data_IF_408835101880
#
_entry.id   IF_408835101880
#
_cell.length_a   1.000
_cell.length_b   1.000
_cell.length_c   1.000
_cell.angle_alpha   90.00
_cell.angle_beta   90.00
_cell.angle_gamma   90.00
#
_symmetry.space_group_name_H-M   'P 1'
#
loop_
_entity.id
_entity.type
_entity.pdbx_description
1 polymer ?
#
# COMPACT_ATOMS: atom_id res chain seq x y z
N UNK A 1 4.13 -2.32 37.72
CA UNK A 1 3.35 -3.14 36.83
C UNK A 1 3.32 -4.36 36.64
N UNK A 2 4.11 -5.25 36.80
CA UNK A 2 4.82 -6.11 36.29
C UNK A 2 4.98 -7.49 36.92
N UNK A 3 4.68 -7.78 38.35
CA UNK A 3 4.43 -9.19 38.30
C UNK A 3 3.47 -9.91 37.83
N UNK A 4 2.12 -9.96 37.50
CA UNK A 4 1.28 -10.31 36.59
C UNK A 4 1.28 -10.75 35.38
N UNK A 5 1.62 -9.64 34.89
CA UNK A 5 2.40 -9.94 33.50
C UNK A 5 2.67 -10.52 33.10
N UNK A 6 3.92 -10.76 33.73
CA UNK A 6 5.46 -12.13 33.97
C UNK A 6 4.93 -13.57 33.97
N UNK A 7 3.71 -13.53 35.06
CA UNK A 7 3.46 -14.52 35.63
C UNK A 7 2.77 -15.46 34.25
N UNK A 8 1.43 -14.54 33.63
CA UNK A 8 1.20 -14.83 32.35
C UNK A 8 1.50 -15.20 31.29
N UNK A 9 2.66 -14.28 30.80
CA UNK A 9 3.45 -14.69 29.59
C UNK A 9 4.20 -16.01 29.90
N UNK A 10 4.94 -15.83 31.33
CA UNK A 10 5.45 -17.62 31.71
C UNK A 10 4.43 -18.49 31.51
N UNK A 11 3.74 -18.54 32.30
CA UNK A 11 2.38 -19.68 31.76
C UNK A 11 2.21 -20.18 30.22
N UNK A 12 1.52 -18.90 29.50
CA UNK A 12 1.42 -19.05 27.83
C UNK A 12 2.57 -19.58 27.34
N UNK A 13 3.64 -19.25 27.36
CA UNK A 13 5.44 -19.95 27.53
C UNK A 13 5.11 -21.09 27.14
N UNK A 14 4.94 -21.95 28.25
CA UNK A 14 5.19 -23.14 29.29
C UNK A 14 3.89 -24.31 28.66
N UNK A 15 2.84 -23.81 28.37
CA UNK A 15 1.63 -23.91 27.77
C UNK A 15 2.02 -24.03 26.61
N UNK A 16 2.40 -23.44 25.43
CA UNK A 16 2.88 -23.46 23.99
C UNK A 16 3.84 -24.66 24.12
N UNK A 17 4.95 -24.58 24.90
CA UNK A 17 6.04 -25.64 24.66
C UNK A 17 5.62 -26.83 24.92
N UNK A 18 4.56 -27.02 25.59
CA UNK A 18 3.49 -28.75 26.07
C UNK A 18 2.88 -28.90 24.20
N UNK A 19 2.47 -28.45 24.08
CA UNK A 19 1.76 -28.73 22.34
C UNK A 19 2.74 -29.66 21.72
N UNK A 20 3.08 -30.40 21.49
CA UNK A 20 3.31 -31.49 20.63
C UNK A 20 2.91 -31.49 19.09
N UNK A 21 3.24 -30.79 18.03
CA UNK A 21 2.28 -30.83 17.00
C UNK A 21 1.82 -31.90 16.27
N UNK A 22 2.41 -33.46 16.83
CA UNK A 22 2.28 -34.44 16.06
C UNK A 22 0.52 -34.85 16.67
N UNK A 23 -0.18 -35.04 17.98
CA UNK A 23 -0.65 -35.41 18.17
C UNK A 23 -2.12 -34.44 19.04
N UNK A 24 -2.63 -33.38 18.04
CA UNK A 24 -3.65 -32.69 18.23
C UNK A 24 -5.03 -33.25 17.75
N UNK A 25 -6.11 -33.55 18.45
CA UNK A 25 -7.54 -34.23 17.72
C UNK A 25 -7.65 -33.33 17.15
N UNK A 26 -8.33 -33.60 15.69
CA UNK A 26 -9.04 -33.41 14.46
C UNK A 26 -10.21 -32.40 15.69
N UNK A 27 -9.86 -30.67 15.66
CA UNK A 27 -10.74 -29.47 16.17
C UNK A 27 -9.84 -28.86 16.55
N UNK A 28 -9.21 -29.31 17.89
CA UNK A 28 -8.17 -28.49 18.63
C UNK A 28 -7.50 -27.60 18.16
N UNK A 29 -6.87 -27.56 17.17
CA UNK A 29 -6.04 -27.38 16.42
C UNK A 29 -6.90 -25.65 15.87
N UNK A 30 -7.99 -25.38 15.23
CA UNK A 30 -9.00 -24.96 15.23
C UNK A 30 -9.13 -24.15 16.36
N UNK A 31 -9.90 -24.58 17.31
CA UNK A 31 -10.09 -23.54 18.72
C UNK A 31 -8.94 -23.17 19.16
N UNK A 32 -7.69 -23.94 19.17
CA UNK A 32 -6.20 -23.48 19.27
C UNK A 32 -5.89 -21.64 18.59
N UNK A 33 -6.03 -22.20 17.31
CA UNK A 33 -6.09 -21.16 16.25
C UNK A 33 -7.23 -20.02 16.75
N UNK A 34 -8.33 -20.40 16.88
CA UNK A 34 -9.35 -19.43 17.23
C UNK A 34 -9.37 -18.31 18.59
N UNK A 35 -8.44 -19.18 19.78
CA UNK A 35 -7.79 -18.84 20.74
C UNK A 35 -6.97 -17.72 20.68
N UNK A 36 -5.76 -18.25 19.90
CA UNK A 36 -4.33 -17.65 19.34
C UNK A 36 -5.07 -16.23 18.76
N UNK A 37 -5.93 -16.44 17.52
CA UNK A 37 -6.74 -15.54 16.87
C UNK A 37 -7.66 -14.13 18.10
N UNK A 38 -8.38 -14.44 18.86
CA UNK A 38 -8.47 -13.87 19.85
C UNK A 38 -7.57 -13.09 20.65
N UNK A 39 -6.67 -13.64 21.14
CA UNK A 39 -5.41 -12.67 21.92
C UNK A 39 -5.02 -12.19 21.22
N UNK A 40 -4.69 -12.57 19.51
CA UNK A 40 -3.78 -10.92 19.03
C UNK A 40 -4.97 -10.07 18.62
N UNK A 41 -6.28 -10.33 18.74
CA UNK A 41 -7.61 -8.91 18.86
C UNK A 41 -7.19 -8.36 19.88
N UNK A 42 -6.69 -8.92 21.07
CA UNK A 42 -6.98 -8.02 22.52
C UNK A 42 -6.21 -7.17 22.13
N UNK A 43 -4.83 -8.07 21.91
CA UNK A 43 -3.41 -7.18 22.13
C UNK A 43 -3.67 -6.04 20.93
N UNK A 44 -4.03 -6.01 19.70
CA UNK A 44 -4.26 -4.98 19.15
C UNK A 44 -5.24 -4.31 19.34
N UNK A 45 -6.03 -4.48 19.95
CA UNK A 45 -7.31 -3.51 20.59
C UNK A 45 -6.72 -2.55 21.66
N UNK A 46 -5.69 -3.44 22.38
CA UNK A 46 -5.39 -2.77 23.68
C UNK A 46 -4.20 -1.23 23.10
N UNK A 47 -3.50 -2.38 22.12
CA UNK A 47 -2.42 -1.56 21.14
C UNK A 47 -2.95 -0.26 20.72
N UNK A 48 -3.85 -0.02 20.31
CA UNK A 48 -5.16 0.90 19.56
C UNK A 48 -5.49 1.41 20.77
N UNK A 49 -6.14 1.45 21.38
CA UNK A 49 -6.51 2.34 22.87
C UNK A 49 -5.28 3.16 23.51
N UNK A 50 -3.98 2.19 23.42
CA UNK A 50 -3.08 2.93 23.95
C UNK A 50 -2.29 4.30 22.86
N UNK A 51 -2.40 3.59 21.80
CA UNK A 51 -2.03 5.01 20.79
C UNK A 51 -3.00 6.12 20.80
N UNK A 52 -4.47 5.89 21.20
CA UNK A 52 -5.73 6.77 21.14
C UNK A 52 -5.47 7.97 22.24
N UNK A 53 -5.18 6.91 23.20
CA UNK A 53 -5.02 7.73 24.20
C UNK A 53 -3.61 8.58 24.38
N UNK A 54 -2.47 8.18 24.08
CA UNK A 54 -1.48 8.67 24.23
C UNK A 54 -1.34 9.86 23.13
N UNK A 55 -2.55 9.92 21.99
CA UNK A 55 -2.16 10.85 20.74
C UNK A 55 -3.25 11.81 21.55
N UNK A 56 -4.20 11.71 22.36
CA UNK A 56 -4.98 12.44 22.84
C UNK A 56 -4.69 13.60 23.67
N UNK A 57 -3.89 13.26 24.80
CA UNK A 57 -2.90 13.53 25.33
C UNK A 57 -1.74 14.42 24.79
N UNK A 58 -1.47 14.45 23.58
CA UNK A 58 -0.36 15.05 23.01
C UNK A 58 1.17 14.50 23.33
N UNK A 59 1.07 13.35 24.04
CA UNK A 59 2.38 12.52 24.92
C UNK A 59 3.82 12.14 23.99
N UNK A 60 3.65 12.16 22.62
CA UNK A 60 4.56 11.74 21.68
C UNK A 60 5.99 12.74 21.34
N UNK A 61 6.33 13.46 22.32
CA UNK A 61 7.33 14.38 22.60
C UNK A 61 7.87 14.75 24.12
N UNK A 62 7.54 13.20 25.41
CA UNK A 62 8.20 13.56 26.57
C UNK A 62 8.77 12.35 27.27
N UNK A 63 8.84 11.64 26.16
CA UNK A 63 9.71 10.02 26.77
C UNK A 63 11.72 10.68 26.30
N UNK A 64 11.85 11.02 27.70
CA UNK A 64 13.27 11.67 27.94
C UNK A 64 14.33 10.23 27.78
N UNK A 65 15.37 11.18 27.13
CA UNK A 65 16.75 10.56 26.91
C UNK A 65 17.78 10.18 28.19
N UNK A 66 17.26 9.16 28.84
CA UNK A 66 18.03 8.39 30.13
C UNK A 66 18.39 7.14 29.47
N UNK A 67 19.28 6.83 28.73
CA UNK A 67 19.91 5.95 28.41
C UNK A 67 21.06 6.16 27.27
N UNK A 68 21.73 7.26 26.81
CA UNK A 68 23.00 7.28 26.26
C UNK A 68 23.72 7.92 26.40
N UNK A 69 24.46 8.09 27.85
CA UNK A 69 25.78 8.72 27.98
C UNK A 69 26.66 8.18 26.86
N UNK A 70 27.25 8.88 26.04
CA UNK A 70 28.62 8.75 25.32
C UNK A 70 29.01 9.96 24.88
N UNK A 71 29.87 10.62 25.67
CA UNK A 71 30.98 11.43 24.89
C UNK A 71 30.47 12.26 23.42
N UNK A 72 30.34 13.82 23.63
CA UNK A 72 30.65 15.05 23.20
C UNK A 72 31.93 14.96 23.15
N UNK A 73 33.25 15.04 22.08
CA UNK A 73 34.57 15.82 21.59
C UNK A 73 34.05 16.55 20.83
N UNK A 74 35.26 17.89 21.00
CA UNK A 74 35.16 19.16 20.96
C UNK A 74 34.80 19.57 19.38
N UNK A 75 34.35 20.70 18.97
CA UNK A 75 34.13 21.49 17.68
C UNK A 75 35.04 22.25 16.80
N UNK A 76 35.86 21.47 15.97
CA UNK A 76 36.34 21.96 14.74
C UNK A 76 35.87 22.77 13.83
N UNK A 77 36.25 23.59 13.60
CA UNK A 77 35.88 25.03 12.79
C UNK A 77 36.00 24.20 10.63
N UNK A 78 35.23 24.22 10.20
CA UNK A 78 35.42 24.54 8.46
C UNK A 78 34.09 24.81 7.76
N UNK A 79 34.23 26.23 7.06
CA UNK A 79 33.43 26.82 6.00
C UNK A 79 32.96 26.44 5.06
N UNK A 80 31.72 27.21 4.55
CA UNK A 80 30.52 26.81 4.00
C UNK A 80 30.84 26.19 2.25
N UNK A 81 30.69 24.66 1.94
CA UNK A 81 30.16 24.44 0.74
C UNK A 81 29.15 23.05 1.08
N UNK A 82 27.91 23.69 1.07
CA UNK A 82 26.75 23.03 0.82
C UNK A 82 26.73 22.45 -0.07
N UNK A 83 26.82 20.99 -0.21
CA UNK A 83 26.88 20.26 -1.15
C UNK A 83 25.63 18.75 -0.91
N UNK A 84 25.42 18.38 -1.15
CA UNK A 84 24.09 17.35 -0.50
C UNK A 84 25.19 16.23 -0.94
N UNK A 85 25.38 15.15 0.23
CA UNK A 85 25.73 14.37 0.09
C UNK A 85 24.77 13.40 0.31
N UNK A 86 25.00 12.61 -1.04
CA UNK A 86 23.98 11.63 -1.81
C UNK A 86 24.87 10.13 -0.87
N UNK A 87 23.83 8.92 -0.60
CA UNK A 87 23.89 8.22 0.20
C UNK A 87 24.62 7.06 -0.30
N UNK A 88 25.77 6.86 0.03
CA UNK A 88 26.52 5.54 -0.40
C UNK A 88 26.02 4.50 0.15
N UNK A 89 26.65 3.06 -0.70
CA UNK A 89 26.10 1.52 -0.32
C UNK A 89 26.91 1.21 0.86
N UNK A 90 26.15 0.69 1.75
CA UNK A 90 27.15 0.05 2.87
C UNK A 90 25.52 -0.59 3.51
N UNK A 91 25.35 -1.63 3.35
CA UNK A 91 24.19 -2.56 4.61
C UNK A 91 24.53 -2.39 5.92
N UNK A 92 23.64 -1.98 6.76
CA UNK A 92 23.19 -2.02 7.81
C UNK A 92 21.82 -1.60 8.01
N UNK A 93 21.32 -2.84 8.89
CA UNK A 93 19.54 -2.78 9.03
C UNK A 93 18.67 -1.15 8.91
N UNK A 94 17.42 -1.74 8.83
CA UNK A 94 16.46 -1.36 8.91
C UNK A 94 16.31 -0.07 10.21
N UNK A 95 17.32 1.00 10.46
CA UNK A 95 16.88 1.83 11.55
C UNK A 95 16.60 3.28 11.42
N UNK A 96 16.82 3.27 9.83
CA UNK A 96 17.10 4.47 9.23
C UNK A 96 15.68 5.26 8.37
N UNK A 97 14.86 6.27 9.54
CA UNK A 97 13.53 6.63 9.13
C UNK A 97 12.56 6.73 10.15
N UNK A 98 12.62 7.40 11.37
CA UNK A 98 11.51 7.56 12.07
C UNK A 98 11.69 9.17 12.70
N UNK A 99 12.86 9.54 12.04
CA UNK A 99 12.57 11.14 12.94
C UNK A 99 11.48 12.23 11.93
N UNK A 100 10.34 12.61 12.68
CA UNK A 100 10.44 13.70 11.66
C UNK A 100 11.45 15.15 11.10
N UNK A 101 10.65 15.97 10.85
CA UNK A 101 11.52 16.67 10.26
C UNK A 101 12.38 17.76 11.09
N UNK A 102 11.84 17.85 12.48
CA UNK A 102 12.46 18.46 13.61
C UNK A 102 13.26 16.97 14.11
N UNK A 103 13.50 16.46 13.81
CA UNK A 103 13.99 14.65 14.63
C UNK A 103 13.41 14.37 15.66
N UNK A 104 12.29 14.91 16.47
CA UNK A 104 11.33 13.74 16.82
C UNK A 104 10.98 12.48 16.22
N UNK A 105 10.63 11.44 17.10
CA UNK A 105 10.14 10.51 16.65
C UNK A 105 8.57 10.77 16.39
N UNK A 106 8.36 10.34 15.25
CA UNK A 106 7.13 10.27 14.85
C UNK A 106 5.81 8.97 15.60
N UNK A 107 5.33 9.46 15.90
CA UNK A 107 3.97 8.73 16.45
C UNK A 107 4.28 7.20 16.16
N UNK A 108 3.72 7.05 14.81
CA UNK A 108 4.44 5.59 14.20
C UNK A 108 5.84 4.78 14.51
N UNK A 109 6.81 6.21 14.17
CA UNK A 109 7.99 5.60 14.45
C UNK A 109 8.15 5.21 16.15
N UNK A 110 7.49 5.96 16.80
CA UNK A 110 7.73 5.35 18.39
C UNK A 110 7.04 3.84 18.70
N UNK A 111 5.73 4.08 18.31
CA UNK A 111 4.68 2.60 18.37
C UNK A 111 5.47 1.27 17.76
N UNK A 112 6.60 1.98 16.80
CA UNK A 112 6.65 0.71 16.04
C UNK A 112 7.87 0.59 17.06
N UNK A 113 8.86 1.29 17.38
CA UNK A 113 10.48 1.06 18.78
C UNK A 113 9.83 0.33 19.88
N UNK A 114 8.40 0.65 20.38
CA UNK A 114 7.93 -0.18 21.42
C UNK A 114 7.40 -1.15 21.36
N UNK A 115 6.45 -1.30 20.09
CA UNK A 115 5.89 -2.34 20.21
C UNK A 115 6.78 -3.70 19.16
N UNK A 116 7.98 -3.41 18.57
CA UNK A 116 8.92 -3.70 17.94
C UNK A 116 8.09 -4.15 16.31
N UNK A 117 7.25 -3.47 15.69
CA UNK A 117 6.41 -3.43 14.79
C UNK A 117 7.35 -2.75 13.47
N UNK A 118 6.70 -2.91 12.32
CA UNK A 118 7.18 -2.02 11.39
C UNK A 118 6.72 -0.52 11.47
N UNK A 119 7.46 0.20 10.70
CA UNK A 119 6.23 1.78 11.08
C UNK A 119 5.19 1.86 10.23
N UNK A 120 5.14 0.80 9.17
CA UNK A 120 3.29 0.90 8.51
C UNK A 120 2.56 0.07 9.60
N UNK A 121 2.77 -1.07 9.83
CA UNK A 121 1.91 -1.71 11.11
C UNK A 121 1.75 -0.76 12.19
N UNK A 122 2.39 -0.03 12.25
CA UNK A 122 2.53 1.02 13.56
C UNK A 122 1.40 1.95 13.07
N UNK A 123 1.52 2.69 11.79
CA UNK A 123 0.81 3.81 10.94
C UNK A 123 -0.56 2.94 10.63
N UNK A 124 -0.28 2.15 10.58
CA UNK A 124 -1.89 1.22 10.29
C UNK A 124 -2.86 1.52 11.45
N UNK A 125 -2.23 0.79 12.76
CA UNK A 125 -2.80 1.14 13.60
C UNK A 125 -2.87 2.46 14.17
N UNK A 126 -2.45 3.55 14.38
CA UNK A 126 -2.72 4.99 14.45
C UNK A 126 -4.00 5.44 13.50
N UNK A 127 -4.06 5.08 12.41
CA UNK A 127 -5.24 5.27 11.53
C UNK A 127 -6.46 4.55 11.97
N UNK A 128 -6.46 3.41 12.32
CA UNK A 128 -7.67 2.45 13.11
C UNK A 128 -7.87 3.32 13.92
N UNK A 129 -7.07 3.40 15.01
CA UNK A 129 -7.51 3.89 16.29
C UNK A 129 -8.05 5.25 16.42
N UNK A 130 -7.30 6.37 15.44
CA UNK A 130 -8.47 7.51 14.91
C UNK A 130 -9.58 7.22 14.90
N UNK A 131 -10.04 6.55 13.44
CA UNK A 131 -10.97 6.46 13.07
C UNK A 131 -11.99 5.55 14.18
N UNK A 132 -11.56 4.84 14.95
CA UNK A 132 -12.53 3.81 15.85
C UNK A 132 -13.36 4.54 16.74
N UNK A 133 -12.52 6.23 16.78
CA UNK A 133 -13.10 7.08 17.69
C UNK A 133 -14.40 8.01 17.92
N UNK A 134 -14.12 7.50 16.40
CA UNK A 134 -15.63 8.11 15.53
C UNK A 134 -16.67 7.28 15.14
N UNK A 135 -16.25 5.85 15.42
CA UNK A 135 -17.26 4.60 14.86
C UNK A 135 -17.20 3.31 16.42
N UNK A 136 -18.09 4.27 17.21
CA UNK A 136 -18.15 3.36 18.45
C UNK A 136 -18.93 1.98 18.28
N UNK A 137 -19.72 1.78 17.31
CA UNK A 137 -20.70 0.16 17.05
C UNK A 137 -18.91 -0.58 16.77
N UNK A 138 -18.29 0.21 15.89
CA UNK A 138 -17.30 -0.71 15.31
C UNK A 138 -16.18 -1.21 15.94
N UNK A 139 -15.78 -0.22 16.72
CA UNK A 139 -14.84 -0.25 17.89
C UNK A 139 -15.69 -1.42 19.27
N UNK A 140 -16.53 -1.42 19.58
CA UNK A 140 -17.18 -2.10 20.25
C UNK A 140 -16.67 -4.04 19.72
N UNK A 141 -17.35 -4.10 18.84
CA UNK A 141 -17.03 -5.26 17.99
C UNK A 141 -15.40 -5.78 18.04
N UNK A 142 -15.16 -4.65 17.33
CA UNK A 142 -12.94 -4.84 17.35
C UNK A 142 -12.75 -5.39 18.54
N UNK A 143 -13.01 -4.85 19.93
CA UNK A 143 -12.50 -4.82 21.51
C UNK A 143 -13.20 -6.31 21.55
N UNK A 144 -14.39 -7.04 21.09
CA UNK A 144 -14.68 -7.99 21.54
C UNK A 144 -14.30 -9.41 20.50
N UNK A 145 -13.43 -8.77 19.74
CA UNK A 145 -13.04 -9.68 18.94
C UNK A 145 -13.73 -10.25 17.73
N UNK A 146 -15.26 -9.78 17.78
CA UNK A 146 -15.96 -10.35 16.49
C UNK A 146 -15.60 -9.53 15.64
N UNK A 147 -14.36 -8.42 15.05
CA UNK A 147 -13.92 -8.16 13.57
C UNK A 147 -12.41 -8.12 14.05
N UNK A 148 -11.88 -8.46 13.02
CA UNK A 148 -10.04 -8.02 13.07
C UNK A 148 -9.81 -6.86 12.78
N UNK A 149 -8.15 -6.46 12.98
CA UNK A 149 -7.45 -5.04 12.37
C UNK A 149 -7.83 -5.00 10.99
N UNK A 150 -7.76 -5.66 10.25
CA UNK A 150 -8.39 -6.31 8.54
C UNK A 150 -9.71 -5.26 8.07
N UNK A 151 -10.65 -6.04 8.48
CA UNK A 151 -12.01 -5.38 8.56
C UNK A 151 -12.05 -4.26 9.41
N UNK A 152 -11.31 -3.35 10.30
CA UNK A 152 -11.50 -2.13 10.67
C UNK A 152 -10.85 -1.57 9.87
N UNK A 153 -9.45 -1.89 9.34
CA UNK A 153 -9.13 -1.28 7.94
C UNK A 153 -9.70 -0.94 6.55
N UNK A 154 -10.96 -1.91 6.42
CA UNK A 154 -11.19 -2.20 5.25
C UNK A 154 -12.37 -1.10 5.49
N UNK A 155 -13.06 -1.17 6.36
CA UNK A 155 -13.77 0.32 6.72
C UNK A 155 -13.26 1.46 6.85
N UNK A 156 -11.79 1.77 7.33
CA UNK A 156 -11.97 3.23 7.64
C UNK A 156 -11.20 3.61 6.92
N UNK A 157 -10.13 2.64 5.97
CA UNK A 157 -9.07 3.21 4.94
C UNK A 157 -9.71 3.97 3.62
N UNK A 158 -10.81 3.68 3.21
CA UNK A 158 -11.49 4.50 2.30
C UNK A 158 -11.93 5.78 3.48
N UNK A 159 -11.87 6.17 4.30
CA UNK A 159 -12.79 7.34 4.85
C UNK A 159 -11.79 8.48 5.26
N UNK A 160 -10.58 8.62 4.13
CA UNK A 160 -9.76 9.26 3.94
C UNK A 160 -9.85 11.36 4.90
N UNK A 161 -10.91 11.34 4.68
CA UNK A 161 -12.02 12.52 5.56
C UNK A 161 -12.34 12.75 6.60
N UNK A 162 -12.50 13.43 7.72
CA UNK A 162 -13.39 13.98 8.40
C UNK A 162 -15.10 13.70 8.42
N UNK A 163 -14.94 14.19 6.93
CA UNK A 163 -16.55 14.43 7.38
C UNK A 163 -16.99 12.90 6.64
N UNK A 164 -16.50 11.92 5.62
CA UNK A 164 -16.64 10.89 5.67
C UNK A 164 -16.89 9.89 6.77
N UNK A 165 -16.09 9.81 7.99
CA UNK A 165 -15.77 9.49 9.46
C UNK A 165 -17.21 9.63 9.99
N UNK A 166 -17.89 11.25 10.18
CA UNK A 166 -18.69 11.41 10.10
C UNK A 166 -20.30 10.84 9.89
N UNK A 167 -20.23 11.14 8.49
CA UNK A 167 -21.21 10.81 7.43
C UNK A 167 -21.55 9.04 7.27
N UNK A 168 -21.14 8.52 7.90
CA UNK A 168 -20.53 6.86 8.03
C UNK A 168 -21.19 6.55 9.54
N UNK A 169 -21.19 7.69 10.37
CA UNK A 169 -21.40 7.15 11.73
C UNK A 169 -22.94 7.32 12.26
N UNK A 170 -23.52 6.24 12.81
CA UNK A 170 -25.00 6.48 12.92
C UNK A 170 -25.64 4.82 11.87
N UNK A 171 -26.45 4.48 11.54
CA UNK A 171 -27.61 3.63 10.94
C UNK A 171 -26.22 2.44 10.16
N UNK A 172 -25.59 3.23 9.37
CA UNK A 172 -24.42 2.69 8.29
C UNK A 172 -23.40 2.12 8.90
N UNK A 173 -23.01 3.12 10.20
CA UNK A 173 -22.06 1.86 11.05
C UNK A 173 -22.71 0.63 11.12
N UNK A 174 -23.63 0.37 11.68
CA UNK A 174 -24.14 -0.57 12.38
C UNK A 174 -24.30 -1.78 11.19
N UNK A 175 -24.92 -1.49 10.03
CA UNK A 175 -24.99 -2.23 9.04
C UNK A 175 -23.64 -2.75 8.41
N UNK A 176 -22.49 -1.81 8.16
CA UNK A 176 -20.96 -2.47 7.91
C UNK A 176 -20.71 -2.81 9.33
N UNK A 177 -20.81 -2.35 10.31
CA UNK A 177 -19.94 -3.47 11.30
C UNK A 177 -21.54 -5.02 11.12
N UNK A 178 -22.61 -5.23 11.37
CA UNK A 178 -22.53 -6.26 11.33
C UNK A 178 -22.44 -7.15 9.75
N UNK A 179 -22.05 -6.42 8.73
CA UNK A 179 -21.00 -6.73 7.59
C UNK A 179 -19.94 -7.63 7.63
N UNK A 180 -18.91 -6.77 8.53
CA UNK A 180 -17.61 -7.60 8.64
C UNK A 180 -17.56 -8.25 10.44
N UNK A 181 -18.89 -8.30 10.76
CA UNK A 181 -19.24 -10.06 11.72
C UNK A 181 -19.16 -11.40 10.75
N UNK A 182 -19.87 -11.31 9.51
CA UNK A 182 -19.89 -12.55 8.93
C UNK A 182 -19.37 -12.40 7.11
N UNK A 183 -19.05 -11.15 6.92
CA UNK A 183 -18.22 -11.27 5.31
C UNK A 183 -16.78 -10.55 5.91
N UNK A 184 -16.05 -11.47 4.44
CA UNK A 184 -14.27 -11.00 4.55
C UNK A 184 -14.36 -10.06 4.31
N UNK A 185 -13.16 -9.15 4.84
CA UNK A 185 -12.24 -7.58 4.43
C UNK A 185 -12.79 -7.14 3.28
N UNK A 186 -12.42 -8.11 2.56
CA UNK A 186 -12.56 -7.60 1.04
C UNK A 186 -13.98 -7.62 0.63
N UNK A 187 -15.30 -8.22 0.93
CA UNK A 187 -16.59 -8.08 0.40
C UNK A 187 -16.65 -6.74 1.67
N UNK A 188 -16.26 -6.58 2.43
CA UNK A 188 -16.76 -5.17 3.30
C UNK A 188 -16.09 -3.66 2.62
N UNK A 189 -14.69 -4.06 1.82
CA UNK A 189 -14.18 -2.85 1.62
C UNK A 189 -14.98 -2.75 0.05
N UNK A 190 -15.24 -3.67 -0.62
CA UNK A 190 -16.61 -3.49 -1.75
C UNK A 190 -17.71 -2.71 -1.66
N UNK A 191 -18.20 -2.97 -0.03
CA UNK A 191 -19.46 -2.48 0.71
C UNK A 191 -19.50 -1.02 0.81
N UNK A 192 -18.00 -0.28 1.15
CA UNK A 192 -17.87 0.77 1.61
C UNK A 192 -17.88 2.05 0.28
N UNK A 193 -16.65 0.69 -0.83
CA UNK A 193 -16.70 1.44 -1.79
C UNK A 193 -17.79 2.20 -2.39
N UNK A 194 -18.99 1.00 -2.37
CA UNK A 194 -19.89 1.49 -2.98
C UNK A 194 -21.11 2.22 -2.24
N UNK A 195 -21.12 2.34 -0.83
CA UNK A 195 -21.58 3.34 -0.20
C UNK A 195 -21.05 4.34 -0.72
N UNK A 196 -19.78 4.48 -0.53
CA UNK A 196 -19.07 6.02 -0.62
C UNK A 196 -19.02 6.83 -1.94
N UNK A 197 -19.87 5.75 -3.13
CA UNK A 197 -20.20 6.59 -4.37
C UNK A 197 -21.52 7.04 -4.50
N UNK A 198 -22.71 6.59 -3.48
CA UNK A 198 -23.58 6.91 -3.64
C UNK A 198 -23.99 8.33 -2.72
N UNK A 199 -22.80 8.35 -1.33
CA UNK A 199 -23.18 9.19 -0.25
C UNK A 199 -21.92 10.27 -0.50
N UNK A 200 -21.03 10.12 -1.36
CA UNK A 200 -20.00 11.20 -1.68
C UNK A 200 -19.32 11.21 -3.10
N UNK A 201 -20.27 11.15 -4.03
CA UNK A 201 -19.79 10.84 -5.47
C UNK A 201 -18.64 12.00 -6.14
N UNK A 202 -18.69 12.94 -5.46
CA UNK A 202 -17.73 13.93 -5.44
C UNK A 202 -16.63 14.29 -4.81
N UNK A 203 -16.58 13.70 -3.80
CA UNK A 203 -15.39 13.29 -3.38
C UNK A 203 -14.71 11.95 -4.01
N UNK A 204 -15.45 11.07 -4.11
CA UNK A 204 -14.53 9.77 -4.79
C UNK A 204 -14.27 10.23 -6.01
N UNK A 205 -14.27 11.28 -6.72
CA UNK A 205 -14.00 11.44 -7.98
C UNK A 205 -12.53 12.41 -8.28
N UNK A 206 -13.02 13.53 -7.25
CA UNK A 206 -11.76 14.58 -6.32
C UNK A 206 -10.97 13.23 -5.63
N UNK A 207 -10.66 12.28 -5.34
CA UNK A 207 -9.77 11.14 -4.62
C UNK A 207 -9.23 10.63 -6.04
N UNK A 208 -10.20 10.29 -7.09
CA UNK A 208 -9.32 9.71 -8.11
C UNK A 208 -8.39 10.82 -8.70
N UNK A 209 -8.92 11.78 -8.95
CA UNK A 209 -8.15 12.77 -9.83
C UNK A 209 -6.64 12.99 -9.17
N UNK A 210 -7.08 13.05 -7.27
CA UNK A 210 -5.81 13.32 -6.31
C UNK A 210 -4.77 12.25 -6.64
N UNK A 211 -5.21 10.79 -6.82
CA UNK A 211 -4.61 9.75 -7.03
C UNK A 211 -3.86 9.79 -8.08
N UNK A 212 -4.53 9.94 -9.15
CA UNK A 212 -4.09 10.19 -10.69
C UNK A 212 -3.25 10.99 -10.52
N UNK A 213 -3.29 12.32 -10.08
CA UNK A 213 -1.93 13.73 -9.75
C UNK A 213 -0.69 12.89 -8.76
N UNK A 214 -0.82 11.85 -8.06
CA UNK A 214 -0.14 11.98 -7.18
C UNK A 214 0.66 10.16 -7.91
N UNK A 215 0.44 9.68 -9.19
CA UNK A 215 0.60 8.93 -10.23
C UNK A 215 2.00 9.70 -11.20
N UNK A 216 3.32 9.29 -10.12
CA UNK A 216 4.34 10.04 -11.16
C UNK A 216 5.25 8.79 -11.37
N UNK A 217 6.04 9.11 -12.35
CA UNK A 217 7.04 8.04 -12.79
C UNK A 217 8.00 8.99 -13.40
N UNK A 218 9.20 9.39 -13.21
CA UNK A 218 10.16 9.88 -13.51
C UNK A 218 11.57 9.07 -13.94
N UNK A 219 11.67 9.62 -15.69
CA UNK A 219 12.89 8.04 -15.93
C UNK A 219 14.23 9.78 -15.84
N UNK A 220 15.17 9.99 -15.09
CA UNK A 220 16.19 10.47 -15.51
C UNK A 220 17.67 9.52 -16.19
N UNK A 221 18.15 9.90 -17.26
CA UNK A 221 19.24 9.51 -18.00
C UNK A 221 20.53 10.03 -17.52
N UNK A 222 21.30 9.07 -16.74
CA UNK A 222 22.42 9.76 -17.02
C UNK A 222 23.60 9.76 -17.46
N UNK A 223 23.96 10.38 -18.20
CA UNK A 223 24.97 10.35 -19.47
C UNK A 223 26.17 9.34 -18.83
N UNK A 224 27.31 8.40 -19.88
CA UNK A 224 28.51 7.60 -19.23
C UNK A 224 29.27 8.95 -19.10
N UNK A 225 30.30 8.33 -18.13
CA UNK A 225 30.95 9.59 -17.21
C UNK A 225 30.86 10.17 -16.07
N UNK A 226 29.60 10.29 -15.97
CA UNK A 226 28.87 11.38 -14.59
C UNK A 226 28.97 10.47 -13.33
N UNK A 227 29.36 9.65 -13.41
CA UNK A 227 29.70 8.89 -11.92
C UNK A 227 30.68 7.30 -12.07
N UNK A 228 31.77 7.44 -11.27
CA UNK A 228 32.47 6.37 -11.97
C UNK A 228 32.23 4.72 -11.54
N UNK A 229 31.12 4.96 -10.61
CA UNK A 229 30.47 3.62 -10.60
C UNK A 229 29.68 3.00 -11.82
N UNK A 230 29.40 3.66 -12.42
CA UNK A 230 28.34 3.36 -13.72
C UNK A 230 28.84 3.94 -15.05
N UNK A 231 30.24 3.64 -15.66
CA UNK A 231 30.59 4.25 -16.66
C UNK A 231 30.22 4.26 -18.39
N UNK A 232 28.88 3.57 -18.34
CA UNK A 232 28.02 3.26 -19.16
C UNK A 232 26.68 4.15 -19.24
N UNK A 233 26.74 4.96 -18.30
CA UNK A 233 25.83 5.44 -17.94
C UNK A 233 24.38 4.45 -17.42
N UNK A 234 23.49 5.41 -17.26
CA UNK A 234 22.19 4.57 -16.22
C UNK A 234 21.33 5.34 -16.56
N UNK A 235 20.20 4.82 -16.01
CA UNK A 235 18.90 5.39 -15.79
C UNK A 235 18.17 5.17 -14.60
N UNK A 236 18.19 6.92 -14.33
CA UNK A 236 17.56 6.61 -12.43
C UNK A 236 15.63 6.56 -12.49
N UNK A 237 15.16 5.33 -11.92
CA UNK A 237 13.41 5.41 -12.27
C UNK A 237 13.40 5.90 -10.74
N UNK A 238 12.31 6.95 -10.52
CA UNK A 238 12.12 7.18 -9.38
C UNK A 238 10.39 7.25 -9.45
N UNK A 239 9.53 7.34 -8.76
CA UNK A 239 7.76 7.35 -9.06
C UNK A 239 7.20 7.35 -7.42
N UNK A 240 5.84 7.97 -7.20
CA UNK A 240 4.56 7.09 -6.59
C UNK A 240 3.83 6.99 -7.33
N UNK A 241 3.13 5.95 -6.78
CA UNK A 241 2.02 5.31 -7.15
C UNK A 241 1.13 5.24 -5.56
N UNK A 242 -0.22 5.15 -6.43
CA UNK A 242 -1.44 4.55 -4.66
C UNK A 242 -1.47 3.72 -4.11
N UNK A 243 -1.50 3.63 -3.04
CA UNK A 243 -0.84 2.36 -2.29
C UNK A 243 -1.59 0.68 -2.81
N UNK A 244 -2.95 0.92 -3.31
CA UNK A 244 -3.68 -0.33 -3.98
C UNK A 244 -2.84 -0.69 -5.32
N UNK A 245 -2.15 0.27 -6.06
CA UNK A 245 -1.18 0.36 -7.20
C UNK A 245 -0.33 -0.44 -7.04
N UNK A 246 0.69 -0.02 -5.71
CA UNK A 246 1.80 -0.71 -5.42
C UNK A 246 2.05 -1.73 -4.85
N UNK A 247 0.23 -2.18 -4.32
CA UNK A 247 0.06 -3.90 -3.88
C UNK A 247 0.41 -4.59 -5.15
N UNK A 248 -0.48 -3.92 -6.29
CA UNK A 248 -0.25 -4.73 -8.02
C UNK A 248 1.01 -4.55 -8.19
N UNK A 249 1.23 -3.54 -8.42
CA UNK A 249 3.03 -3.69 -8.97
C UNK A 249 3.72 -4.92 -7.95
N UNK A 250 3.85 -4.49 -6.72
CA UNK A 250 4.60 -5.19 -6.02
C UNK A 250 4.79 -6.61 -5.88
N UNK A 251 3.11 -7.25 -6.57
CA UNK A 251 2.82 -8.55 -6.82
C UNK A 251 3.37 -9.16 -8.15
N UNK A 252 3.01 -8.27 -9.49
CA UNK A 252 3.95 -8.08 -10.18
C UNK A 252 5.31 -8.45 -10.79
N UNK A 253 6.04 -7.80 -9.61
CA UNK A 253 7.49 -7.87 -9.15
C UNK A 253 7.91 -8.93 -8.93
N UNK A 254 7.46 -9.25 -7.58
CA UNK A 254 7.51 -10.86 -6.83
C UNK A 254 6.89 -12.10 -7.85
N UNK A 255 6.02 -12.07 -8.66
CA UNK A 255 5.59 -13.19 -9.72
C UNK A 255 6.54 -13.17 -10.63
N UNK A 256 6.96 -11.76 -11.46
CA UNK A 256 8.37 -11.85 -12.07
C UNK A 256 9.82 -12.35 -11.53
N UNK A 257 10.08 -11.98 -10.41
CA UNK A 257 11.37 -12.48 -9.84
C UNK A 257 10.75 -13.69 -9.27
N UNK A 258 9.78 -14.80 -8.99
CA UNK A 258 10.16 -15.82 -8.65
C UNK A 258 9.86 -16.86 -10.70
N UNK A 259 9.46 -16.08 -11.19
CA UNK A 259 9.80 -16.78 -12.50
C UNK A 259 10.85 -16.91 -12.79
N UNK A 260 11.66 -16.05 -12.87
CA UNK A 260 12.92 -15.57 -13.36
C UNK A 260 14.36 -16.16 -12.12
N UNK A 261 13.76 -16.79 -11.10
CA UNK A 261 15.01 -17.34 -10.11
C UNK A 261 14.80 -19.02 -9.87
N UNK A 262 16.14 -19.29 -10.49
CA UNK A 262 16.31 -20.61 -9.66
C UNK A 262 16.41 -20.77 -8.38
N UNK A 263 16.72 -22.21 -7.87
CA UNK A 263 16.49 -22.62 -6.21
C UNK A 263 17.81 -22.43 -5.71
N UNK A 264 18.89 -21.72 -6.60
CA UNK A 264 20.36 -21.46 -6.15
C UNK A 264 20.36 -20.00 -6.46
N UNK A 265 19.57 -18.34 -6.46
CA UNK A 265 19.77 -17.28 -6.94
C UNK A 265 20.24 -16.52 -5.64
N UNK A 266 21.79 -16.41 -5.86
CA UNK A 266 22.26 -15.44 -4.88
C UNK A 266 22.23 -14.25 -5.38
N UNK A 267 21.64 -13.52 -5.39
CA UNK A 267 21.93 -11.97 -6.23
C UNK A 267 20.99 -11.35 -5.24
N UNK A 268 21.52 -9.94 -4.46
CA UNK A 268 20.62 -9.28 -3.52
C UNK A 268 19.32 -9.21 -4.11
N UNK A 269 18.63 -8.68 -2.72
CA UNK A 269 16.98 -7.79 -3.20
C UNK A 269 16.69 -7.32 -4.07
N UNK A 270 17.43 -6.25 -4.14
CA UNK A 270 17.48 -5.03 -5.01
C UNK A 270 17.73 -5.46 -6.24
N UNK A 271 18.83 -6.07 -6.63
CA UNK A 271 18.86 -6.42 -8.24
C UNK A 271 17.73 -7.63 -8.73
N UNK A 272 17.50 -8.53 -7.66
CA UNK A 272 16.23 -9.27 -8.24
C UNK A 272 14.76 -8.17 -8.49
N UNK A 273 14.16 -7.31 -7.66
CA UNK A 273 13.72 -6.36 -7.83
C UNK A 273 13.87 -5.66 -9.21
N UNK A 274 14.79 -5.51 -9.34
CA UNK A 274 15.50 -4.47 -11.08
C UNK A 274 15.34 -5.26 -12.24
N UNK A 275 15.77 -6.81 -11.88
CA UNK A 275 15.76 -7.93 -13.24
C UNK A 275 14.42 -8.33 -13.46
N UNK A 276 13.47 -8.52 -12.15
CA UNK A 276 12.20 -8.62 -12.45
C UNK A 276 10.92 -7.24 -13.13
N UNK A 277 11.69 -6.00 -12.68
CA UNK A 277 10.90 -5.12 -13.46
C UNK A 277 11.27 -4.85 -14.87
N UNK A 278 12.30 -5.85 -15.40
CA UNK A 278 12.93 -5.50 -17.11
C UNK A 278 12.26 -6.78 -17.53
N UNK A 279 12.02 -7.86 -16.75
CA UNK A 279 11.33 -8.67 -17.44
C UNK A 279 9.73 -8.51 -17.56
N UNK A 280 9.21 -7.68 -16.52
CA UNK A 280 7.66 -7.26 -16.95
C UNK A 280 7.51 -6.34 -18.47
N UNK A 281 8.55 -5.19 -18.46
CA UNK A 281 8.61 -4.43 -19.12
C UNK A 281 9.11 -5.06 -20.79
N UNK A 282 9.56 -6.58 -20.60
CA UNK A 282 9.99 -7.28 -21.64
C UNK A 282 8.64 -8.05 -22.22
N UNK A 283 8.18 -8.64 -21.21
CA UNK A 283 6.88 -9.58 -21.54
C UNK A 283 6.19 -8.67 -22.20
N UNK A 284 5.91 -7.54 -21.82
CA UNK A 284 4.36 -6.11 -21.98
C UNK A 284 5.29 -6.26 -23.40
N UNK A 285 7.13 -6.13 -23.93
CA UNK A 285 6.88 -5.51 -25.19
C UNK A 285 6.58 -6.38 -25.86
N UNK A 286 7.01 -7.84 -25.90
CA UNK A 286 6.21 -8.82 -26.68
C UNK A 286 5.24 -9.37 -26.91
N UNK A 287 4.17 -9.01 -25.73
CA UNK A 287 3.00 -9.31 -25.83
C UNK A 287 2.28 -7.87 -26.87
N UNK A 288 2.34 -7.19 -26.56
CA UNK A 288 2.13 -6.03 -27.23
C UNK A 288 2.39 -6.13 -28.50
N UNK A 289 3.85 -6.90 -29.15
CA UNK A 289 4.16 -6.98 -30.36
C UNK A 289 3.04 -7.73 -30.95
N UNK A 290 3.07 -8.86 -30.37
CA UNK A 290 1.81 -10.15 -30.84
C UNK A 290 0.33 -9.21 -31.13
N UNK A 291 -0.09 -8.19 -30.56
CA UNK A 291 -1.15 -8.02 -29.91
C UNK A 291 -1.44 -7.03 -31.38
N UNK A 292 -0.02 -5.87 -31.68
CA UNK A 292 -0.33 -5.10 -32.88
C UNK A 292 -0.41 -5.63 -34.11
N UNK A 293 0.44 -6.93 -34.56
CA UNK A 293 0.88 -7.11 -35.37
C UNK A 293 -0.75 -8.18 -35.54
N UNK A 294 -1.52 -8.54 -34.92
CA UNK A 294 -2.82 -9.32 -34.92
C UNK A 294 -3.74 -8.21 -35.53
N UNK A 295 -3.52 -7.32 -34.95
CA UNK A 295 -4.36 -5.48 -35.51
C UNK A 295 -4.50 -5.48 -36.85
N UNK A 296 -2.84 -5.52 -37.08
CA UNK A 296 -2.74 -5.24 -38.27
C UNK A 296 -2.82 -5.86 -39.43
N UNK A 297 -3.26 -7.55 -39.80
CA UNK A 297 -3.36 -8.27 -40.33
C UNK A 297 -4.58 -8.59 -40.66
N UNK A 298 -6.16 -7.91 -39.51
CA UNK A 298 -7.20 -7.79 -39.72
C UNK A 298 -7.50 -6.73 -40.52
N UNK A 299 -6.41 -5.60 -41.29
CA UNK A 299 -6.99 -4.81 -42.09
C UNK A 299 -7.20 -5.88 -43.50
N UNK A 300 -7.99 -5.06 -44.07
CA UNK A 300 -8.02 -5.51 -45.10
C UNK A 300 -7.26 -5.18 -46.37
N UNK A 301 -6.61 -6.01 -47.38
CA UNK A 301 -5.75 -5.31 -48.31
C UNK A 301 -5.95 -3.88 -48.89
N UNK A 302 -5.55 -2.61 -48.74
CA UNK A 302 -5.54 -2.15 -49.70
C UNK A 302 -5.39 -2.07 -51.31
N UNK A 303 -7.02 -2.37 -51.50
CA UNK A 303 -6.94 -2.40 -53.23
C UNK A 303 -5.84 -1.09 -53.69
N UNK A 304 -5.14 -1.78 -54.41
CA UNK A 304 -3.94 -1.25 -55.26
C UNK A 304 -4.44 -1.27 -56.45
N UNK A 305 -5.56 -0.73 -56.89
CA UNK A 305 -6.49 -0.34 -58.22
C UNK A 305 -5.27 -0.10 -59.35
N UNK A 306 -4.89 -0.92 -60.07
CA UNK A 306 -4.37 -0.63 -61.26
C UNK A 306 -5.16 -0.75 -62.63
N UNK A 307 -5.20 0.14 -63.38
CA UNK A 307 -6.40 0.32 -64.50
C UNK A 307 -7.27 1.09 -64.30
N UNK A 308 -7.32 2.18 -65.33
CA UNK A 308 -7.90 2.28 -66.41
C UNK A 308 -9.91 2.28 -66.27
N UNK A 309 -10.55 3.11 -66.43
CA UNK A 309 -10.63 3.84 -67.83
C UNK A 309 -11.25 5.20 -67.57
N UNK A 310 -11.14 6.23 -68.36
CA UNK A 310 -11.82 7.50 -68.60
C UNK A 310 -13.22 7.01 -69.25
N UNK A 311 -14.36 7.25 -68.85
CA UNK A 311 -15.45 8.04 -70.22
C UNK A 311 -15.84 9.07 -69.41
N UNK A 312 -15.65 10.26 -69.81
CA UNK A 312 -17.17 10.73 -70.70
C UNK A 312 -18.05 11.64 -70.41
N UNK A 313 -18.14 12.39 -69.88
CA UNK A 313 -19.24 13.47 -69.40
C UNK A 313 -20.24 13.03 -70.35
N UNK A 314 -21.29 13.34 -69.68
CA UNK A 314 -22.77 12.67 -70.47
C UNK A 314 -23.77 13.40 -69.87
N UNK A 315 -23.76 14.83 -70.07
CA UNK A 315 -25.44 15.73 -69.63
C UNK A 315 -26.16 15.39 -67.47
N UNK A 316 -26.35 16.81 -67.74
CA UNK A 316 -27.38 17.11 -66.64
C UNK A 316 -28.49 16.37 -66.72
N UNK A 317 -29.17 16.43 -65.77
CA UNK A 317 -30.52 16.86 -66.16
C UNK A 317 -31.13 16.91 -64.28
N UNK A 318 -31.43 18.07 -64.03
CA UNK A 318 -31.95 18.78 -62.46
C UNK A 318 -33.60 18.25 -62.13
N UNK A 319 -33.75 17.85 -60.61
CA UNK A 319 -34.92 18.05 -60.02
C UNK A 319 -34.58 18.13 -58.64
N UNK A 320 -34.60 18.93 -57.23
CA UNK A 320 -36.15 19.89 -57.70
C UNK A 320 -36.86 18.96 -56.68
N UNK A 321 -37.27 19.95 -55.59
CA UNK A 321 -38.17 20.00 -54.27
C UNK A 321 -37.47 19.36 -53.17
N UNK A 322 -37.32 19.57 -51.77
CA UNK A 322 -38.49 20.74 -50.58
C UNK A 322 -39.29 19.78 -50.38
N UNK A 323 -39.45 20.55 -48.98
CA UNK A 323 -40.49 19.88 -48.09
C UNK A 323 -39.99 18.99 -46.74
N UNK A 324 -39.71 19.33 -45.76
CA UNK A 324 -40.29 19.70 -44.41
C UNK A 324 -41.63 18.54 -43.69
N UNK A 325 -41.42 18.37 -42.57
CA UNK A 325 -42.48 17.14 -41.32
C UNK A 325 -41.50 16.65 -40.84
N UNK A 326 -41.13 15.91 -39.73
CA UNK A 326 -41.53 17.29 -38.42
C UNK A 326 -40.41 17.01 -37.41
#
# INVERSE_FOLDING_TARGET
>A
MDGDKAAALGALRHALAEIEPASLPDGAAVDLLSQLGGVIAAAQAALVRVAGAAELAGVWGRADLRGATRAQGPAGAAGPCALRRSVGPGGDGDRAGAGGADGRPTPAGWIAGQARLTVTAAAALLVAARALTGLPVLAEAFRRGEVSLDHVLAVTAPLTSPSRLVALAGPVEAELTALARRAGPDQVRAAVTHWLRDADPAGVERDAVAAGRARSLSLVPVPPGCAEAHPGGWVTIAGSVSADDARTLLDALRLAARASAGSADARAPARRRADALLTVARCYLAAAGHLTTAARSDLPPSCSGTGSEVPSAGRCSSRGSASRSC
#
